data_IF_469740450621
#
_entry.id   IF_469740450621
#
_cell.length_a   1.000
_cell.length_b   1.000
_cell.length_c   1.000
_cell.angle_alpha   90.00
_cell.angle_beta   90.00
_cell.angle_gamma   90.00
#
_symmetry.space_group_name_H-M   'P 1'
#
loop_
_entity.id
_entity.type
_entity.pdbx_description
1 polymer ?
#
# COMPACT_ATOMS: atom_id res chain seq x y z
N UNK A 1 15.98 -27.96 34.93
CA UNK A 1 15.23 -26.91 34.25
C UNK A 1 15.75 -25.61 33.68
N UNK A 2 17.35 -25.31 34.02
CA UNK A 2 17.79 -24.99 33.25
C UNK A 2 18.11 -25.04 32.16
N UNK A 3 18.60 -26.31 31.48
CA UNK A 3 18.89 -27.00 30.23
C UNK A 3 17.85 -26.91 29.05
N UNK A 4 16.55 -27.04 29.43
CA UNK A 4 14.85 -26.67 28.76
C UNK A 4 14.81 -25.33 28.82
N UNK A 5 15.20 -24.45 29.54
CA UNK A 5 15.35 -22.83 28.72
C UNK A 5 16.34 -22.14 28.01
N UNK A 6 17.51 -22.88 27.99
CA UNK A 6 18.28 -22.90 27.51
C UNK A 6 17.87 -23.24 25.87
N UNK A 7 17.61 -24.45 25.66
CA UNK A 7 16.55 -24.94 24.23
C UNK A 7 15.83 -23.69 23.60
N UNK A 8 14.81 -23.67 24.31
CA UNK A 8 13.68 -22.72 24.48
C UNK A 8 14.48 -21.57 23.31
N UNK A 9 15.64 -20.85 24.15
CA UNK A 9 16.24 -19.48 23.43
C UNK A 9 16.87 -19.64 22.63
N UNK A 10 17.81 -21.26 22.09
CA UNK A 10 18.43 -21.09 20.91
C UNK A 10 17.38 -20.91 19.75
N UNK A 11 16.27 -21.96 20.42
CA UNK A 11 15.22 -22.33 18.95
C UNK A 11 14.27 -20.82 18.87
N UNK A 12 13.87 -19.95 19.41
CA UNK A 12 13.17 -18.87 19.20
C UNK A 12 14.68 -17.86 18.91
N UNK A 13 16.13 -17.91 19.12
CA UNK A 13 17.37 -17.22 18.44
C UNK A 13 16.82 -17.68 16.92
N UNK A 14 16.75 -18.79 16.41
CA UNK A 14 17.24 -19.66 15.13
C UNK A 14 16.06 -19.29 14.38
N UNK A 15 14.65 -18.51 15.29
CA UNK A 15 13.28 -18.56 14.45
C UNK A 15 13.31 -17.23 14.58
N UNK A 16 14.12 -16.14 14.93
CA UNK A 16 14.13 -15.01 14.70
C UNK A 16 14.65 -14.35 13.25
N UNK A 17 16.38 -15.50 13.63
CA UNK A 17 17.24 -15.23 12.40
C UNK A 17 16.10 -15.23 11.08
N UNK A 18 15.61 -16.72 10.83
CA UNK A 18 14.95 -16.82 9.69
C UNK A 18 13.89 -15.81 9.50
N UNK A 19 13.05 -15.30 10.60
CA UNK A 19 12.34 -14.27 9.95
C UNK A 19 12.80 -12.94 9.37
N UNK A 20 13.77 -12.77 9.83
CA UNK A 20 14.16 -11.30 9.58
C UNK A 20 14.97 -11.73 7.97
N UNK A 21 15.82 -13.08 7.90
CA UNK A 21 15.89 -13.12 6.69
C UNK A 21 14.79 -12.93 5.48
N UNK A 22 14.08 -14.14 5.92
CA UNK A 22 12.79 -13.73 5.07
C UNK A 22 11.75 -12.78 4.66
N UNK A 23 11.85 -11.44 5.93
CA UNK A 23 11.58 -10.69 5.71
C UNK A 23 12.41 -9.78 4.54
N UNK A 24 13.76 -9.79 4.81
CA UNK A 24 15.05 -8.96 4.01
C UNK A 24 14.69 -9.82 2.58
N UNK A 25 14.31 -11.07 2.28
CA UNK A 25 14.10 -11.91 0.66
C UNK A 25 12.78 -10.93 0.08
N UNK A 26 11.63 -11.18 0.98
CA UNK A 26 10.73 -10.29 0.58
C UNK A 26 10.75 -8.78 0.21
N UNK A 27 11.44 -8.49 1.02
CA UNK A 27 11.79 -6.95 0.76
C UNK A 27 12.65 -6.97 -0.97
N UNK A 28 13.09 -7.75 -0.89
CA UNK A 28 14.20 -7.82 -2.16
C UNK A 28 13.12 -8.35 -3.52
N UNK A 29 12.27 -8.56 -3.64
CA UNK A 29 11.46 -8.65 -4.63
C UNK A 29 10.74 -7.83 -5.09
N UNK A 30 10.58 -6.30 -3.89
CA UNK A 30 10.19 -5.83 -4.48
C UNK A 30 11.13 -4.15 -5.16
N UNK A 31 12.29 -4.71 -5.29
CA UNK A 31 13.09 -3.68 -6.19
C UNK A 31 12.78 -4.34 -7.83
N UNK A 32 13.58 -3.25 -8.63
CA UNK A 32 13.36 -3.37 -10.09
C UNK A 32 14.03 -4.42 -10.15
N UNK A 33 13.58 -5.61 -10.89
CA UNK A 33 13.97 -6.75 -11.43
C UNK A 33 15.45 -6.85 -12.01
N UNK A 34 15.61 -5.88 -12.82
CA UNK A 34 17.38 -5.78 -13.38
C UNK A 34 17.98 -5.53 -12.09
N UNK A 35 17.94 -5.04 -11.04
CA UNK A 35 18.81 -5.07 -9.86
C UNK A 35 18.68 -5.83 -9.27
N UNK A 36 17.60 -6.58 -8.86
CA UNK A 36 17.26 -7.81 -8.14
C UNK A 36 18.01 -8.60 -9.04
N UNK A 37 18.36 -9.12 -10.00
CA UNK A 37 18.91 -10.31 -10.84
C UNK A 37 20.29 -9.73 -10.67
N UNK A 38 21.02 -8.52 -10.92
CA UNK A 38 21.89 -8.23 -10.61
C UNK A 38 23.22 -8.82 -8.90
N UNK A 39 22.02 -8.69 -8.33
CA UNK A 39 22.09 -9.11 -6.78
C UNK A 39 21.84 -10.20 -6.96
N UNK A 40 21.20 -11.10 -7.39
CA UNK A 40 21.06 -12.54 -7.69
C UNK A 40 22.25 -13.34 -7.83
N UNK A 41 22.65 -12.42 -9.35
CA UNK A 41 24.32 -13.02 -9.63
C UNK A 41 25.30 -12.65 -9.15
N UNK A 42 25.39 -11.64 -8.08
CA UNK A 42 26.79 -11.50 -7.32
C UNK A 42 26.59 -12.07 -5.65
N UNK A 43 25.48 -12.97 -5.81
CA UNK A 43 25.50 -13.26 -3.96
C UNK A 43 25.99 -14.76 -4.13
N UNK A 44 26.60 -15.27 -2.65
CA UNK A 44 26.50 -16.41 -2.66
C UNK A 44 25.55 -17.78 -2.16
N UNK A 45 26.01 -18.62 -2.39
CA UNK A 45 25.26 -19.79 -3.04
C UNK A 45 23.97 -19.53 -1.70
N UNK A 46 24.02 -19.10 -0.45
CA UNK A 46 23.28 -19.50 0.84
C UNK A 46 22.21 -18.00 0.59
N UNK A 47 22.99 -17.03 -0.01
CA UNK A 47 22.15 -16.27 -0.22
C UNK A 47 20.95 -16.04 -1.87
N UNK A 48 21.89 -16.65 -2.85
CA UNK A 48 21.20 -16.86 -3.71
C UNK A 48 20.08 -17.73 -3.53
N UNK A 49 19.63 -19.00 -2.78
CA UNK A 49 18.76 -19.65 -2.38
C UNK A 49 17.90 -18.70 -1.56
N UNK A 50 17.96 -17.79 -0.58
CA UNK A 50 17.50 -17.08 -0.13
C UNK A 50 16.39 -16.30 -0.71
N UNK A 51 17.20 -15.48 -1.85
CA UNK A 51 16.30 -14.48 -2.83
C UNK A 51 15.95 -15.21 -3.74
N UNK A 52 15.85 -16.57 -4.10
CA UNK A 52 15.23 -17.66 -5.26
C UNK A 52 13.92 -17.85 -3.98
N UNK A 53 14.45 -18.41 -3.11
CA UNK A 53 13.07 -18.88 -2.40
C UNK A 53 12.05 -17.84 -2.18
N UNK A 54 12.44 -16.32 -1.98
CA UNK A 54 11.60 -14.97 -1.90
C UNK A 54 10.89 -14.95 -3.08
N UNK A 55 11.62 -14.81 -4.29
CA UNK A 55 10.84 -14.76 -5.21
C UNK A 55 9.83 -15.50 -5.83
N UNK A 56 10.26 -17.00 -5.31
CA UNK A 56 8.89 -18.13 -6.09
C UNK A 56 7.71 -17.97 -4.72
N UNK A 57 7.66 -17.79 -3.56
CA UNK A 57 6.91 -17.39 -2.98
C UNK A 57 6.04 -16.31 -2.78
N UNK A 58 6.74 -15.08 -3.33
CA UNK A 58 5.80 -13.86 -3.71
C UNK A 58 5.07 -14.10 -5.30
N UNK A 59 6.47 -14.99 -6.22
CA UNK A 59 5.48 -15.29 -7.49
C UNK A 59 3.86 -16.06 -7.26
N UNK A 60 4.23 -17.13 -6.21
CA UNK A 60 2.98 -18.20 -6.26
C UNK A 60 1.82 -17.12 -5.82
N UNK A 61 2.14 -16.29 -4.44
CA UNK A 61 1.55 -15.31 -3.54
C UNK A 61 0.53 -14.57 -4.68
N UNK A 62 1.44 -13.77 -5.18
CA UNK A 62 0.90 -13.00 -6.15
C UNK A 62 -0.50 -13.85 -7.40
N UNK A 63 0.44 -14.52 -7.79
CA UNK A 63 -0.40 -15.71 -8.96
C UNK A 63 -2.21 -16.03 -8.20
N UNK A 64 -1.84 -16.47 -7.15
CA UNK A 64 -3.12 -16.59 -6.72
C UNK A 64 -4.21 -15.14 -6.21
N UNK A 65 -3.29 -14.34 -5.93
CA UNK A 65 -3.83 -13.12 -5.64
C UNK A 65 -4.75 -12.70 -6.74
N UNK A 66 -4.01 -12.91 -8.03
CA UNK A 66 -4.38 -12.50 -9.35
C UNK A 66 -5.55 -13.36 -10.15
N UNK A 67 -6.09 -14.13 -9.40
CA UNK A 67 -6.26 -15.60 -9.50
C UNK A 67 -5.49 -16.17 -11.46
N UNK A 68 -4.58 -16.35 -10.91
CA UNK A 68 -3.96 -16.72 -12.08
C UNK A 68 -3.83 -18.31 -12.27
N UNK A 69 -3.82 -18.57 -10.58
CA UNK A 69 -3.94 -20.21 -10.09
C UNK A 69 -5.22 -19.79 -8.81
N UNK A 70 -5.73 -21.08 -9.00
CA UNK A 70 -6.51 -21.39 -7.86
C UNK A 70 -5.84 -21.66 -6.79
N UNK A 71 -6.61 -22.09 -5.69
CA UNK A 71 -6.37 -21.92 -4.10
C UNK A 71 -5.78 -23.40 -3.60
N UNK A 72 -6.23 -24.54 -4.80
CA UNK A 72 -5.88 -25.53 -4.88
C UNK A 72 -4.81 -26.08 -5.26
N UNK A 73 -4.49 -25.48 -6.80
CA UNK A 73 -3.50 -25.23 -7.33
C UNK A 73 -1.90 -24.41 -6.52
N UNK A 74 -2.27 -23.70 -5.77
CA UNK A 74 -1.53 -22.54 -5.06
C UNK A 74 -0.99 -23.90 -3.67
N UNK A 75 -1.56 -24.28 -3.31
CA UNK A 75 -1.62 -25.49 -2.42
C UNK A 75 -0.04 -26.61 -2.40
N UNK A 76 -0.79 -26.71 -4.11
CA UNK A 76 0.04 -27.81 -3.89
C UNK A 76 1.54 -27.56 -4.52
N UNK A 77 1.39 -25.59 -4.87
CA UNK A 77 2.74 -25.75 -5.25
C UNK A 77 3.35 -25.36 -4.51
N UNK A 78 2.80 -24.65 -3.28
CA UNK A 78 3.49 -24.44 -1.72
C UNK A 78 3.90 -25.45 -1.14
N UNK A 79 3.54 -26.81 -1.61
CA UNK A 79 3.58 -27.99 -1.35
C UNK A 79 5.12 -28.67 -1.99
N UNK A 80 5.48 -28.88 -3.08
CA UNK A 80 5.88 -29.25 -4.53
C UNK A 80 7.44 -27.70 -4.15
N UNK A 81 7.68 -26.87 -3.70
CA UNK A 81 7.93 -25.61 -3.63
C UNK A 81 9.35 -26.11 -1.96
N UNK A 82 8.54 -26.84 -1.36
CA UNK A 82 9.21 -26.91 -0.14
C UNK A 82 10.59 -28.15 -0.34
N UNK A 83 10.34 -29.13 -1.80
CA UNK A 83 11.16 -30.47 -1.82
C UNK A 83 12.00 -29.62 -3.06
N UNK A 84 11.72 -28.66 -3.95
CA UNK A 84 12.59 -28.63 -5.06
C UNK A 84 14.01 -27.25 -4.29
N UNK A 85 14.99 -27.60 -5.51
CA UNK A 85 15.75 -26.41 -5.01
C UNK A 85 15.26 -25.31 -5.70
N UNK A 86 15.36 -24.05 -5.02
CA UNK A 86 15.09 -22.66 -5.31
C UNK A 86 15.87 -21.91 -6.25
N UNK A 87 16.65 -22.27 -6.14
CA UNK A 87 17.96 -21.89 -7.00
C UNK A 87 17.68 -22.61 -8.78
N UNK A 88 17.71 -24.00 -8.40
CA UNK A 88 17.42 -24.77 -9.68
C UNK A 88 15.88 -24.41 -10.23
N UNK A 89 14.96 -23.79 -9.79
CA UNK A 89 14.30 -23.57 -10.39
C UNK A 89 13.95 -21.71 -11.02
N UNK A 90 14.30 -21.07 -9.96
CA UNK A 90 14.49 -19.86 -10.20
C UNK A 90 15.44 -19.65 -11.92
N UNK A 91 16.87 -20.57 -11.58
CA UNK A 91 17.77 -20.40 -13.00
C UNK A 91 16.69 -20.71 -14.20
N UNK A 92 15.75 -21.78 -13.95
CA UNK A 92 15.13 -22.76 -15.14
C UNK A 92 14.14 -21.29 -16.02
N UNK A 93 13.46 -21.12 -15.03
CA UNK A 93 12.67 -19.77 -15.16
C UNK A 93 13.25 -18.29 -16.09
N UNK A 94 14.52 -18.21 -15.56
CA UNK A 94 15.69 -17.10 -15.94
C UNK A 94 15.93 -17.47 -17.71
N UNK A 95 15.85 -18.98 -17.93
CA UNK A 95 16.58 -19.40 -18.79
C UNK A 95 15.95 -19.47 -19.78
N UNK A 96 14.33 -19.74 -19.65
CA UNK A 96 13.38 -20.98 -20.49
C UNK A 96 12.25 -19.34 -20.68
N UNK A 97 11.84 -18.66 -19.60
CA UNK A 97 10.60 -17.86 -19.35
C UNK A 97 10.92 -16.30 -19.78
N UNK A 98 11.90 -15.88 -19.24
CA UNK A 98 12.47 -14.91 -19.32
C UNK A 98 12.98 -13.89 -20.77
N UNK A 99 13.38 -14.77 -21.70
CA UNK A 99 13.35 -14.35 -22.73
C UNK A 99 12.33 -14.01 -23.90
N UNK A 100 10.92 -14.57 -23.57
CA UNK A 100 9.66 -14.88 -24.10
C UNK A 100 8.95 -13.41 -23.16
N UNK A 101 9.02 -12.93 -21.56
CA UNK A 101 8.78 -11.97 -21.26
C UNK A 101 9.32 -10.35 -21.82
N UNK A 102 11.13 -10.68 -22.19
CA UNK A 102 11.75 -9.47 -22.74
C UNK A 102 11.07 -9.29 -24.01
N UNK A 103 10.69 -10.66 -25.19
CA UNK A 103 10.23 -10.19 -26.05
C UNK A 103 8.81 -10.03 -26.14
N UNK A 104 7.91 -10.16 -25.49
CA UNK A 104 6.72 -9.12 -25.10
C UNK A 104 6.82 -7.79 -24.98
N UNK A 105 7.01 -7.97 -23.69
CA UNK A 105 7.77 -6.96 -22.77
C UNK A 105 8.03 -5.37 -23.50
N UNK A 106 9.03 -5.86 -24.26
CA UNK A 106 9.85 -4.80 -24.81
C UNK A 106 11.44 -4.98 -23.49
N UNK A 107 12.70 -4.69 -23.89
CA UNK A 107 14.26 -4.19 -23.36
C UNK A 107 13.94 -3.83 -22.13
N UNK A 108 12.92 -2.84 -21.95
CA UNK A 108 12.61 -1.82 -20.90
C UNK A 108 12.20 -2.68 -19.81
N UNK A 109 11.63 -3.62 -20.25
CA UNK A 109 10.40 -4.19 -18.87
C UNK A 109 11.76 -4.27 -17.68
N UNK A 110 12.43 -5.05 -18.05
CA UNK A 110 12.95 -5.92 -16.81
C UNK A 110 13.78 -4.58 -15.92
N UNK A 111 13.55 -3.48 -16.70
CA UNK A 111 14.25 -2.21 -15.69
C UNK A 111 12.83 -1.30 -14.60
N UNK A 112 11.70 -1.72 -15.26
CA UNK A 112 11.22 -0.77 -14.71
C UNK A 112 9.64 -1.88 -14.05
N UNK A 113 9.71 -3.02 -14.04
CA UNK A 113 8.76 -3.69 -12.91
C UNK A 113 9.37 -4.17 -11.86
N UNK A 114 9.42 -4.22 -10.96
CA UNK A 114 9.69 -5.58 -9.65
C UNK A 114 10.27 -6.79 -9.82
N UNK A 115 11.18 -7.05 -9.56
CA UNK A 115 10.89 -8.73 -9.20
C UNK A 115 10.10 -9.53 -9.00
N UNK A 116 9.04 -9.49 -8.09
CA UNK A 116 8.11 -10.37 -8.14
C UNK A 116 7.47 -10.13 -9.23
N UNK A 117 6.86 -9.27 -10.17
CA UNK A 117 6.34 -9.02 -11.34
C UNK A 117 6.80 -9.73 -12.31
N UNK A 118 7.98 -9.70 -12.62
CA UNK A 118 8.75 -10.59 -13.78
C UNK A 118 8.81 -12.03 -13.20
N UNK A 119 8.62 -12.57 -11.87
CA UNK A 119 8.64 -14.04 -11.45
C UNK A 119 7.06 -14.29 -11.81
N UNK A 120 6.07 -13.32 -11.65
CA UNK A 120 4.78 -13.52 -11.99
C UNK A 120 4.47 -14.18 -14.03
N UNK A 121 5.13 -13.09 -14.46
CA UNK A 121 4.87 -13.17 -16.12
C UNK A 121 5.88 -14.28 -16.21
N UNK A 122 6.84 -14.64 -15.81
CA UNK A 122 7.54 -15.88 -16.40
C UNK A 122 6.84 -17.49 -15.87
N UNK A 123 6.03 -17.21 -14.40
CA UNK A 123 5.19 -18.08 -14.56
C UNK A 123 4.00 -17.80 -15.33
N UNK A 124 3.49 -17.26 -15.98
CA UNK A 124 2.34 -17.47 -16.78
C UNK A 124 2.69 -17.73 -18.22
N UNK A 125 3.98 -17.16 -18.69
CA UNK A 125 4.55 -17.89 -19.93
C UNK A 125 5.12 -19.63 -19.33
N UNK A 126 5.18 -19.91 -18.65
CA UNK A 126 5.45 -21.13 -18.50
C UNK A 126 3.97 -22.42 -18.05
N UNK A 127 2.90 -21.45 -18.50
CA UNK A 127 1.72 -22.27 -17.94
C UNK A 127 1.22 -22.82 -18.89
N UNK A 128 1.47 -21.80 -20.31
CA UNK A 128 1.16 -21.83 -21.50
C UNK A 128 1.06 -22.97 -22.64
N UNK A 129 0.70 -23.29 -23.27
CA UNK A 129 1.29 -24.23 -24.69
C UNK A 129 1.62 -23.20 -25.47
N UNK A 130 1.16 -21.91 -25.64
CA UNK A 130 1.63 -20.56 -26.43
C UNK A 130 2.00 -19.45 -25.55
N UNK A 131 2.61 -19.17 -25.01
CA UNK A 131 3.31 -18.44 -24.19
C UNK A 131 3.33 -16.75 -24.68
N UNK A 132 3.64 -16.54 -25.62
CA UNK A 132 2.87 -15.14 -26.27
C UNK A 132 1.55 -14.68 -26.13
N UNK A 133 0.85 -15.70 -26.42
CA UNK A 133 -0.61 -15.84 -26.52
C UNK A 133 -1.20 -15.44 -24.72
N UNK A 134 -0.79 -16.31 -23.98
CA UNK A 134 -1.04 -16.06 -22.56
C UNK A 134 -0.73 -14.69 -21.62
N UNK A 135 0.45 -14.37 -22.38
CA UNK A 135 0.99 -13.30 -21.72
C UNK A 135 0.18 -12.53 -22.70
N UNK A 136 0.18 -11.94 -24.00
CA UNK A 136 -1.15 -10.91 -24.36
C UNK A 136 -2.54 -11.31 -23.73
N UNK A 137 -2.95 -12.03 -23.23
CA UNK A 137 -4.12 -12.16 -22.64
C UNK A 137 -4.20 -11.57 -21.58
N UNK A 138 -3.17 -12.10 -20.64
CA UNK A 138 -3.02 -11.47 -19.18
C UNK A 138 -3.48 -10.02 -19.67
N UNK A 139 -1.87 -9.73 -20.04
CA UNK A 139 -1.77 -7.69 -20.25
C UNK A 139 -2.99 -7.00 -20.53
N UNK A 140 -4.29 -8.01 -21.69
CA UNK A 140 -4.93 -7.25 -21.80
C UNK A 140 -6.11 -7.12 -21.14
N UNK A 141 -6.00 -8.76 -20.29
CA UNK A 141 -6.67 -8.64 -18.96
C UNK A 141 -6.88 -7.89 -18.08
N UNK A 142 -5.51 -7.77 -17.92
CA UNK A 142 -4.69 -6.39 -17.00
C UNK A 142 -5.24 -5.29 -17.29
N UNK A 143 -4.83 -4.57 -18.41
CA UNK A 143 -5.12 -3.26 -18.51
C UNK A 143 -6.23 -2.85 -18.48
N UNK A 144 -7.15 -3.72 -19.16
CA UNK A 144 -8.91 -3.65 -19.09
C UNK A 144 -9.42 -3.45 -17.54
N UNK A 145 -8.82 -4.13 -16.42
CA UNK A 145 -9.32 -3.85 -15.42
C UNK A 145 -8.36 -2.82 -14.13
N UNK A 146 -7.30 -2.36 -14.80
CA UNK A 146 -6.53 -1.51 -14.21
C UNK A 146 -6.94 -0.63 -13.71
N UNK A 147 -7.67 0.06 -13.89
CA UNK A 147 -8.39 1.53 -13.69
C UNK A 147 -8.38 2.26 -12.10
N UNK A 148 -8.43 1.49 -11.35
CA UNK A 148 -7.95 2.14 -9.74
C UNK A 148 -7.37 1.18 -8.62
N UNK A 149 -6.46 -0.02 -9.16
CA UNK A 149 -5.85 -0.95 -7.94
C UNK A 149 -4.89 -1.16 -8.17
N UNK A 150 -4.15 -0.30 -8.96
CA UNK A 150 -2.48 -0.78 -9.65
C UNK A 150 -1.91 0.59 -10.19
N UNK A 151 -2.18 1.64 -9.30
CA UNK A 151 -1.13 3.30 -9.08
C UNK A 151 -0.22 2.68 -7.89
N UNK A 152 0.97 2.54 -7.93
CA UNK A 152 1.79 2.24 -6.47
C UNK A 152 1.88 1.11 -5.33
N UNK A 153 2.68 1.02 -5.09
CA UNK A 153 2.85 -0.14 -4.19
C UNK A 153 1.91 -0.04 -2.37
N UNK A 154 0.83 0.39 -2.16
CA UNK A 154 0.23 1.10 -0.74
C UNK A 154 0.84 -0.09 0.20
N UNK A 155 1.59 0.70 1.11
CA UNK A 155 2.08 -0.16 2.08
C UNK A 155 0.85 -0.37 3.28
N UNK A 156 1.17 -1.14 4.09
CA UNK A 156 0.26 -0.77 5.18
C UNK A 156 -0.72 -0.07 5.84
N UNK A 157 0.56 1.33 5.48
CA UNK A 157 0.66 2.07 6.07
C UNK A 157 -0.61 3.11 4.98
N UNK A 158 -0.46 2.79 3.62
CA UNK A 158 -1.17 3.29 2.49
C UNK A 158 -2.32 2.74 2.51
N UNK A 159 -2.58 1.85 2.74
CA UNK A 159 -4.19 1.05 2.83
C UNK A 159 -4.50 1.90 4.52
N UNK A 160 -4.09 2.03 5.22
CA UNK A 160 -4.89 2.74 6.64
C UNK A 160 -5.11 4.06 6.11
N UNK A 161 -3.68 4.26 5.42
CA UNK A 161 -4.70 6.24 5.02
C UNK A 161 -5.85 5.80 3.87
N UNK A 162 -5.74 5.15 3.21
CA UNK A 162 -7.03 5.25 2.31
C UNK A 162 -8.15 4.85 2.92
N UNK A 163 -8.37 3.47 3.95
CA UNK A 163 -9.03 3.79 4.46
C UNK A 163 -9.04 4.88 5.57
N UNK A 164 -8.41 5.66 5.67
CA UNK A 164 -8.83 6.66 7.01
C UNK A 164 -9.38 8.10 6.60
N UNK A 165 -9.09 7.98 5.17
CA UNK A 165 -9.94 8.73 4.09
C UNK A 165 -11.71 8.63 3.84
N UNK A 166 -11.36 7.12 3.78
CA UNK A 166 -13.31 6.69 3.14
C UNK A 166 -13.79 7.02 4.28
N UNK A 167 -13.29 6.27 5.76
CA UNK A 167 -13.99 6.82 6.96
C UNK A 167 -14.36 8.30 7.39
N UNK A 168 -13.02 9.14 7.10
CA UNK A 168 -13.64 10.47 7.21
C UNK A 168 -14.87 11.19 6.29
N UNK A 169 -14.62 10.80 5.16
CA UNK A 169 -15.91 11.11 3.98
C UNK A 169 -16.80 10.37 4.22
N UNK A 170 -17.05 8.78 5.06
CA UNK A 170 -18.52 8.50 5.27
C UNK A 170 -18.49 8.71 6.83
N UNK A 171 -17.69 9.48 7.91
CA UNK A 171 -18.55 9.94 8.58
C UNK A 171 -18.70 11.59 8.17
N UNK A 172 -18.52 12.49 7.52
CA UNK A 172 -19.27 13.67 7.14
C UNK A 172 -20.59 13.51 6.57
N UNK A 173 -20.45 12.83 5.31
CA UNK A 173 -21.76 12.56 4.73
C UNK A 173 -22.72 11.56 5.29
N UNK A 174 -22.53 11.11 6.20
CA UNK A 174 -23.28 10.38 7.53
C UNK A 174 -24.04 11.55 8.08
N UNK A 175 -22.98 12.25 8.67
CA UNK A 175 -23.79 13.38 9.43
C UNK A 175 -24.54 14.79 8.56
N UNK A 176 -24.32 15.02 6.89
CA UNK A 176 -24.65 15.55 6.77
C UNK A 176 -26.75 15.15 5.57
N UNK A 177 -26.52 13.37 5.70
CA UNK A 177 -27.20 13.34 5.45
C UNK A 177 -28.81 13.05 6.74
N UNK A 178 -28.09 13.11 7.97
CA UNK A 178 -28.61 13.84 9.04
C UNK A 178 -29.56 15.20 8.95
N UNK A 179 -29.15 16.06 7.88
CA UNK A 179 -29.61 17.45 8.19
C UNK A 179 -29.93 18.19 7.05
N UNK A 180 -31.17 18.74 6.39
CA UNK A 180 -30.99 19.03 4.98
C UNK A 180 -30.47 20.52 5.42
N UNK A 181 -29.49 20.46 3.87
CA UNK A 181 -28.73 22.09 4.01
C UNK A 181 -27.25 22.03 4.79
N UNK A 182 -27.05 20.71 5.29
CA UNK A 182 -25.57 21.14 5.65
C UNK A 182 -24.33 20.18 5.09
N UNK A 183 -23.03 20.88 5.45
CA UNK A 183 -22.19 20.40 4.00
C UNK A 183 -21.05 19.37 4.64
N UNK A 184 -20.67 18.14 4.29
CA UNK A 184 -20.49 18.30 2.25
C UNK A 184 -21.65 17.41 1.80
N UNK A 185 -22.51 18.50 1.24
CA UNK A 185 -23.78 17.66 0.10
C UNK A 185 -22.82 17.60 -1.21
N UNK A 186 -23.82 16.78 -2.14
CA UNK A 186 -23.18 16.72 -3.37
C UNK A 186 -22.15 17.61 -4.19
N UNK A 187 -22.03 18.87 -3.98
CA UNK A 187 -21.91 19.57 -4.56
C UNK A 187 -19.96 19.97 -4.14
N UNK A 188 -19.66 19.45 -2.73
CA UNK A 188 -18.15 19.61 -2.27
C UNK A 188 -18.10 17.63 -2.90
N UNK A 189 -16.63 17.36 -3.43
CA UNK A 189 -16.43 15.88 -3.92
C UNK A 189 -15.84 15.59 -2.95
N UNK A 190 -15.66 14.37 -2.36
CA UNK A 190 -14.75 13.35 -1.53
C UNK A 190 -13.51 13.84 -1.84
N UNK A 191 -12.78 14.22 -2.47
CA UNK A 191 -11.13 14.61 -2.74
C UNK A 191 -11.16 16.11 -1.89
N UNK A 192 -12.51 16.99 -2.13
CA UNK A 192 -12.57 18.20 -1.43
C UNK A 192 -12.67 18.02 -0.15
N UNK A 193 -13.35 17.00 0.32
CA UNK A 193 -13.28 17.18 1.77
C UNK A 193 -12.02 16.18 2.63
N UNK A 194 -11.60 15.42 1.95
CA UNK A 194 -10.19 15.42 2.49
C UNK A 194 -8.80 16.16 2.34
N UNK A 195 -9.14 17.30 1.50
CA UNK A 195 -8.14 18.46 0.64
C UNK A 195 -8.47 19.32 2.58
N UNK A 196 -9.69 19.84 2.45
CA UNK A 196 -10.24 20.46 3.35
C UNK A 196 -9.88 19.98 4.88
N UNK A 197 -10.37 18.76 4.83
CA UNK A 197 -9.95 18.15 6.24
C UNK A 197 -8.32 18.14 6.76
N UNK A 198 -7.57 17.62 5.66
CA UNK A 198 -5.70 18.01 6.22
C UNK A 198 -5.64 19.45 6.19
N UNK A 199 -5.82 20.35 5.19
CA UNK A 199 -5.30 21.58 5.58
C UNK A 199 -5.52 22.33 6.99
N UNK A 200 -7.14 21.87 7.61
CA UNK A 200 -7.00 22.62 8.86
C UNK A 200 -6.54 21.25 9.63
N UNK A 201 -6.26 20.58 9.78
CA UNK A 201 -5.59 19.28 10.95
C UNK A 201 -4.59 20.29 10.96
N UNK A 202 -3.78 20.13 10.12
CA UNK A 202 -2.36 20.69 9.59
C UNK A 202 -2.32 21.90 10.30
N UNK A 203 -2.94 22.84 9.62
CA UNK A 203 -2.93 24.19 10.27
C UNK A 203 -3.53 24.53 11.77
N UNK A 204 -4.03 23.74 12.16
CA UNK A 204 -4.39 23.80 13.67
C UNK A 204 -3.74 23.16 14.48
N UNK A 205 -2.79 21.99 13.93
CA UNK A 205 -2.19 21.58 14.93
C UNK A 205 -0.74 21.81 15.10
N UNK A 206 -0.21 22.87 14.03
CA UNK A 206 0.93 23.69 14.09
C UNK A 206 0.61 24.97 15.31
N UNK A 207 -0.34 25.35 14.80
CA UNK A 207 -0.77 26.20 16.09
C UNK A 207 -1.00 26.16 17.18
N UNK A 208 -1.89 24.84 17.40
CA UNK A 208 -1.44 24.52 18.49
C UNK A 208 -0.30 23.73 19.46
N UNK A 209 0.86 23.31 18.76
CA UNK A 209 2.13 23.38 19.18
C UNK A 209 2.32 24.46 19.17
N UNK A 210 2.32 25.59 18.83
CA UNK A 210 2.77 27.15 18.94
C UNK A 210 2.32 27.31 20.01
N UNK A 211 1.41 27.35 20.48
CA UNK A 211 0.67 27.60 22.09
C UNK A 211 1.32 26.54 23.35
N UNK A 212 1.48 25.51 22.89
CA UNK A 212 1.99 25.00 24.01
C UNK A 212 0.75 23.74 24.13
N UNK A 213 -0.59 23.83 23.38
CA UNK A 213 -1.78 23.00 23.58
C UNK A 213 -1.66 21.91 22.82
N UNK A 214 -2.71 21.13 23.15
CA UNK A 214 -3.06 19.69 22.36
C UNK A 214 -4.45 19.83 22.19
N UNK A 215 -5.19 19.99 20.53
CA UNK A 215 -6.29 20.10 20.39
C UNK A 215 -7.29 18.42 20.47
N UNK A 216 -8.19 18.17 21.26
CA UNK A 216 -8.88 16.94 20.67
C UNK A 216 -9.30 16.32 19.47
N UNK A 217 -9.18 15.20 19.03
CA UNK A 217 -9.70 14.80 17.50
C UNK A 217 -10.73 15.10 17.18
N UNK A 218 -11.93 15.07 17.82
CA UNK A 218 -13.44 15.46 18.05
C UNK A 218 -13.55 17.48 17.86
N UNK A 219 -12.46 17.85 18.83
CA UNK A 219 -12.78 19.29 18.39
C UNK A 219 -11.90 19.82 16.70
N UNK A 220 -11.12 18.88 16.48
CA UNK A 220 -10.66 19.29 14.90
C UNK A 220 -11.51 18.63 14.10
N UNK A 221 -12.46 17.50 14.32
CA UNK A 221 -13.47 17.18 13.09
C UNK A 221 -14.56 18.38 12.85
N UNK A 222 -14.63 19.07 14.38
CA UNK A 222 -16.10 20.31 14.27
C UNK A 222 -15.29 21.20 13.49
N UNK A 223 -14.40 21.61 13.49
CA UNK A 223 -13.43 22.70 12.74
C UNK A 223 -13.43 22.40 11.41
N UNK A 224 -12.77 20.94 10.88
CA UNK A 224 -12.61 20.68 9.64
C UNK A 224 -14.15 20.41 9.01
N UNK A 225 -15.30 20.33 9.53
CA UNK A 225 -16.81 20.38 9.42
C UNK A 225 -16.98 21.62 8.69
N UNK A 226 -16.85 22.99 10.05
CA UNK A 226 -17.20 24.68 9.68
C UNK A 226 -16.43 24.51 8.43
N UNK A 227 -15.31 24.56 8.36
CA UNK A 227 -14.93 24.81 6.57
C UNK A 227 -15.51 24.06 5.36
N UNK A 228 -16.10 22.84 5.56
CA UNK A 228 -17.17 22.12 4.55
C UNK A 228 -17.70 23.14 3.98
N UNK A 229 -18.29 23.82 5.27
CA UNK A 229 -19.30 24.92 5.39
C UNK A 229 -19.31 26.40 4.64
N UNK A 230 -18.13 26.58 5.09
CA UNK A 230 -16.95 27.69 4.41
C UNK A 230 -17.56 27.55 2.96
N UNK A 231 -16.68 26.37 2.42
CA UNK A 231 -16.89 26.10 1.13
C UNK A 231 -17.63 26.23 0.04
N UNK A 232 -19.19 25.57 0.60
CA UNK A 232 -20.20 25.29 0.34
C UNK A 232 -20.85 26.82 0.35
N UNK A 233 -20.47 27.60 1.48
CA UNK A 233 -21.79 28.71 1.12
C UNK A 233 -20.89 29.88 0.97
N UNK A 234 -20.02 30.29 0.80
CA UNK A 234 -18.82 31.38 0.15
C UNK A 234 -17.84 30.77 -0.81
N UNK A 235 -17.68 29.39 -0.91
CA UNK A 235 -16.65 29.16 -2.41
C UNK A 235 -15.27 29.35 -1.64
N UNK A 236 -14.61 27.99 -2.81
CA UNK A 236 -13.62 27.45 -2.11
C UNK A 236 -12.27 28.36 -2.03
N UNK A 237 -12.62 29.68 -2.55
CA UNK A 237 -11.42 30.80 -2.20
C UNK A 237 -11.43 31.34 -0.88
N UNK A 238 -12.70 31.10 -0.60
CA UNK A 238 -12.83 31.84 0.87
C UNK A 238 -12.36 30.91 2.08
N UNK A 239 -12.16 29.64 1.94
CA UNK A 239 -11.60 28.63 2.39
C UNK A 239 -10.33 29.25 2.86
N UNK A 240 -9.40 29.52 2.30
CA UNK A 240 -7.71 29.80 2.77
C UNK A 240 -7.85 30.96 3.34
N UNK A 241 -8.86 31.85 3.14
CA UNK A 241 -8.77 33.24 3.95
C UNK A 241 -9.00 33.33 4.85
N UNK A 242 -10.35 32.50 5.36
CA UNK A 242 -10.80 32.50 6.53
C UNK A 242 -9.79 31.19 7.52
N UNK A 243 -8.88 30.46 6.94
CA UNK A 243 -8.74 29.53 7.82
C UNK A 243 -6.73 30.35 8.39
N UNK A 244 -6.81 31.40 7.50
CA UNK A 244 -5.46 31.90 7.97
C UNK A 244 -5.94 32.81 9.09
N UNK A 245 -6.72 33.41 8.83
CA UNK A 245 -8.02 34.27 10.12
C UNK A 245 -8.24 33.34 11.18
N UNK A 246 -8.93 32.50 11.25
CA UNK A 246 -8.80 31.58 12.41
C UNK A 246 -7.83 31.10 12.81
N UNK A 247 -6.31 30.89 12.30
CA UNK A 247 -5.78 30.45 12.60
C UNK A 247 -5.26 31.42 13.83
N UNK A 248 -4.94 32.90 13.46
CA UNK A 248 -4.05 34.05 13.42
C UNK A 248 -5.12 34.28 14.88
N UNK A 249 -6.15 34.17 14.77
CA UNK A 249 -7.33 34.23 16.26
C UNK A 249 -6.76 33.29 17.54
N UNK A 250 -7.28 31.96 16.57
CA UNK A 250 -6.24 31.18 17.65
C UNK A 250 -5.18 30.90 18.42
N UNK A 251 -4.25 31.57 17.79
CA UNK A 251 -2.72 32.10 18.22
C UNK A 251 -2.73 33.39 19.17
N UNK A 252 -3.43 34.02 19.14
CA UNK A 252 -3.67 35.19 20.06
C UNK A 252 -4.69 34.81 21.13
N UNK A 253 -6.23 34.54 20.46
CA UNK A 253 -6.89 34.64 21.82
C UNK A 253 -7.19 33.32 21.93
N UNK A 254 -6.67 32.14 21.74
CA UNK A 254 -7.01 30.81 21.54
C UNK A 254 -8.28 30.01 20.76
N UNK A 255 -9.08 29.10 21.81
CA UNK A 255 -9.86 27.89 20.84
C UNK A 255 -11.24 28.64 21.19
N UNK A 256 -11.92 28.98 19.87
CA UNK A 256 -13.61 29.85 19.77
C UNK A 256 -14.70 28.66 20.73
N UNK A 257 -15.51 29.38 21.75
CA UNK A 257 -16.34 28.72 22.01
C UNK A 257 -17.26 27.44 21.49
N UNK A 258 -17.40 28.25 20.14
CA UNK A 258 -17.91 27.23 18.61
C UNK A 258 -17.34 26.14 18.56
N UNK A 259 -16.02 26.14 18.49
CA UNK A 259 -14.92 24.68 18.29
C UNK A 259 -14.68 23.90 19.32
N UNK A 260 -15.51 24.13 20.21
CA UNK A 260 -15.23 23.27 21.69
C UNK A 260 -16.30 22.29 21.50
N UNK A 261 -17.18 21.79 20.82
CA UNK A 261 -18.06 20.76 20.93
C UNK A 261 -17.25 19.47 19.66
N UNK A 262 -17.07 18.48 20.69
CA UNK A 262 -16.64 17.18 19.76
C UNK A 262 -17.51 16.94 19.02
N UNK A 263 -16.73 17.03 17.83
CA UNK A 263 -17.64 16.01 16.53
C UNK A 263 -17.29 14.08 16.33
N UNK A 264 -17.43 13.41 16.61
CA UNK A 264 -17.31 12.49 16.46
C UNK A 264 -17.80 11.63 15.38
N UNK A 265 -16.97 11.17 14.32
CA UNK A 265 -16.90 10.55 12.99
C UNK A 265 -17.14 9.19 12.49
N UNK A 266 -16.73 8.93 13.82
CA UNK A 266 -16.30 6.95 14.19
C UNK A 266 -16.54 6.57 15.17
#
# INVERSE_FOLDING_TARGET
MEFLLGVIVTILIIYLIIKVNLNKSNKATLIPFSTWLTKYESESDIGRHTLSRGLLVQTIHLAGKMRVISQEEKKELDRAMKKEDPIRVVNGWLEIALPEVIEFGGQNIVHTISARDAGLYMFISLQGVNPQRELKRFFERFEKNLAPHMREEETPLDRAKVLSEKLIVSGYRSLASQQEGVAPTESTTDKEIISIYRKVLSEFGEAARQRNEQLPAGTLNTIAWKFLQVNETLGPEMVDSHLSYEIEKYIQEGLRPEYNQELKLF
#
